data_IF_135083100011
#
_entry.id   IF_135083100011
#
_cell.length_a   1.000
_cell.length_b   1.000
_cell.length_c   1.000
_cell.angle_alpha   90.00
_cell.angle_beta   90.00
_cell.angle_gamma   90.00
#
_symmetry.space_group_name_H-M   'P 1'
#
loop_
_entity.id
_entity.type
_entity.pdbx_description
1 polymer ?
#
# COMPACT_ATOMS: atom_id res chain seq x y z
N UNK A 1 -43.42 18.04 58.13
CA UNK A 1 -43.75 19.20 56.32
C UNK A 1 -43.99 18.07 55.26
N UNK A 2 -44.52 17.26 54.24
CA UNK A 2 -43.90 16.69 53.47
C UNK A 2 -42.86 17.59 52.68
N UNK A 3 -41.44 17.13 52.03
CA UNK A 3 -40.83 17.90 51.23
C UNK A 3 -40.95 18.47 50.32
N UNK A 4 -41.66 19.61 49.96
CA UNK A 4 -42.13 20.20 48.78
C UNK A 4 -40.94 20.48 47.47
N UNK A 5 -39.55 20.24 47.69
CA UNK A 5 -38.81 20.40 46.96
C UNK A 5 -38.53 18.86 46.81
N UNK A 6 -38.79 18.03 47.49
CA UNK A 6 -38.94 16.72 46.22
C UNK A 6 -39.62 16.48 45.46
N UNK A 7 -41.08 16.91 45.57
CA UNK A 7 -42.29 16.69 44.79
C UNK A 7 -41.82 17.73 43.45
N UNK A 8 -41.60 18.97 43.71
CA UNK A 8 -41.23 19.85 42.59
C UNK A 8 -40.03 19.43 41.76
N UNK A 9 -39.16 18.84 42.51
CA UNK A 9 -38.11 18.34 41.97
C UNK A 9 -38.44 16.88 40.95
N UNK A 10 -39.72 16.23 41.15
CA UNK A 10 -40.10 14.93 40.44
C UNK A 10 -41.08 15.76 39.71
N UNK A 11 -42.14 16.99 39.68
CA UNK A 11 -42.63 17.32 39.05
C UNK A 11 -41.91 17.56 37.26
N UNK A 12 -40.77 18.42 37.54
CA UNK A 12 -40.13 18.78 36.94
C UNK A 12 -39.37 17.73 36.16
N UNK A 13 -38.81 16.80 37.03
CA UNK A 13 -38.27 15.56 36.28
C UNK A 13 -39.62 14.93 35.07
N UNK A 14 -40.34 14.39 35.74
CA UNK A 14 -41.65 14.25 34.97
C UNK A 14 -41.85 15.02 33.32
N UNK A 15 -42.21 16.34 33.77
CA UNK A 15 -41.75 17.07 32.57
C UNK A 15 -40.92 16.98 31.45
N UNK A 16 -39.91 16.99 32.08
CA UNK A 16 -38.56 16.49 30.77
C UNK A 16 -38.53 15.57 30.66
N UNK A 17 -39.07 14.07 31.26
CA UNK A 17 -39.39 13.03 30.49
C UNK A 17 -40.27 13.01 29.60
N UNK A 18 -41.38 13.59 29.58
CA UNK A 18 -42.32 13.77 29.02
C UNK A 18 -42.14 14.29 27.90
N UNK A 19 -41.06 15.64 27.50
CA UNK A 19 -40.42 16.24 26.19
C UNK A 19 -39.18 15.93 26.01
N UNK A 20 -38.55 15.26 26.66
CA UNK A 20 -37.09 14.79 26.17
C UNK A 20 -37.22 13.28 26.46
N UNK A 21 -36.39 12.67 25.52
CA UNK A 21 -35.93 11.22 25.60
C UNK A 21 -35.53 10.64 24.54
N UNK A 22 -34.67 10.00 24.92
CA UNK A 22 -33.31 9.34 24.72
C UNK A 22 -34.00 7.63 24.32
N UNK A 23 -34.28 7.60 23.07
CA UNK A 23 -34.78 5.89 22.95
C UNK A 23 -33.73 5.47 21.68
N UNK A 24 -33.88 3.77 21.78
CA UNK A 24 -33.15 2.95 20.72
C UNK A 24 -34.17 2.35 19.80
N UNK A 25 -34.19 2.74 18.12
CA UNK A 25 -35.16 2.96 17.61
C UNK A 25 -34.32 2.02 16.16
N UNK A 26 -35.03 1.14 15.12
CA UNK A 26 -34.62 0.77 14.01
C UNK A 26 -34.93 1.45 12.99
N UNK A 27 -33.83 1.58 11.98
CA UNK A 27 -34.04 2.32 10.56
C UNK A 27 -35.30 1.45 9.91
N UNK A 28 -36.28 2.15 9.41
CA UNK A 28 -37.14 1.75 8.62
C UNK A 28 -37.00 2.06 7.12
N UNK A 29 -36.60 3.28 6.64
CA UNK A 29 -36.61 4.12 5.37
C UNK A 29 -35.58 4.96 5.23
N UNK A 30 -34.40 5.36 4.65
CA UNK A 30 -33.13 6.22 4.38
C UNK A 30 -33.51 7.11 3.01
N UNK A 31 -33.70 8.53 3.86
CA UNK A 31 -33.96 9.29 2.23
C UNK A 31 -32.95 10.05 2.61
N UNK A 32 -32.02 10.20 0.77
CA UNK A 32 -30.99 11.23 0.74
C UNK A 32 -30.91 12.55 -0.28
N UNK A 33 -30.07 13.19 -0.22
CA UNK A 33 -30.10 13.94 -1.52
C UNK A 33 -29.26 13.05 -2.80
N UNK A 34 -30.54 12.61 -3.31
CA UNK A 34 -29.67 12.06 -4.75
C UNK A 34 -28.80 12.98 -5.57
N UNK A 35 -30.00 14.32 -6.17
CA UNK A 35 -29.39 14.59 -7.27
C UNK A 35 -29.02 16.36 -7.01
N UNK A 36 -28.43 17.11 -7.90
CA UNK A 36 -28.47 18.47 -7.35
C UNK A 36 -29.84 19.09 -7.77
N UNK A 37 -30.17 19.66 -6.74
CA UNK A 37 -31.78 20.95 -6.78
C UNK A 37 -32.81 19.79 -6.01
N UNK A 38 -32.67 18.25 -5.66
CA UNK A 38 -33.47 17.72 -5.06
C UNK A 38 -33.44 18.39 -3.56
N UNK A 39 -35.07 18.44 -3.24
CA UNK A 39 -35.28 19.20 -1.50
C UNK A 39 -35.14 18.08 -0.75
N UNK A 40 -34.59 17.05 -0.82
CA UNK A 40 -34.69 16.05 0.17
C UNK A 40 -33.48 16.24 1.20
N UNK A 41 -33.87 16.17 2.31
CA UNK A 41 -32.27 16.20 2.89
C UNK A 41 -32.21 14.52 3.75
N UNK A 42 -30.76 14.37 4.18
CA UNK A 42 -30.46 13.42 4.07
C UNK A 42 -31.31 12.65 5.83
N UNK A 43 -32.03 12.17 5.58
CA UNK A 43 -33.35 12.02 6.92
C UNK A 43 -33.48 10.38 7.08
N UNK A 44 -34.21 9.96 7.83
CA UNK A 44 -34.98 8.79 8.16
C UNK A 44 -36.09 8.16 8.54
N UNK A 45 -36.54 7.39 8.60
CA UNK A 45 -37.86 6.74 9.42
C UNK A 45 -37.25 5.68 10.15
N UNK A 46 -37.70 5.67 11.29
CA UNK A 46 -37.59 4.89 12.38
C UNK A 46 -38.10 4.32 13.39
N UNK A 47 -38.72 2.65 13.77
CA UNK A 47 -39.65 1.99 14.28
C UNK A 47 -38.80 2.03 15.76
N UNK A 48 -39.60 2.46 16.78
CA UNK A 48 -39.71 2.07 17.90
C UNK A 48 -39.46 0.83 18.35
N UNK A 49 -39.19 -0.12 18.60
CA UNK A 49 -38.75 -1.54 18.88
C UNK A 49 -39.21 -1.82 20.86
N UNK A 50 -39.30 -0.57 21.43
CA UNK A 50 -39.43 -1.15 23.14
C UNK A 50 -41.34 -0.97 23.23
N UNK A 51 -41.71 -0.71 22.25
CA UNK A 51 -43.66 -0.31 22.34
C UNK A 51 -43.52 -2.16 21.84
N UNK A 52 -44.17 -2.78 22.80
CA UNK A 52 -45.03 -4.27 22.86
C UNK A 52 -46.62 -3.57 22.48
N UNK A 53 -46.71 -2.80 20.83
CA UNK A 53 -47.97 -2.47 20.31
C UNK A 53 -48.22 -3.68 18.70
N UNK A 54 -48.55 -4.58 19.17
CA UNK A 54 -49.26 -5.62 18.46
C UNK A 54 -50.57 -5.10 18.74
N UNK A 55 -51.08 -3.97 18.19
CA UNK A 55 -52.04 -3.81 17.59
C UNK A 55 -52.64 -4.16 16.58
N UNK A 56 -54.19 -4.83 16.61
CA UNK A 56 -55.02 -5.10 15.54
C UNK A 56 -54.87 -4.83 13.81
N UNK A 57 -54.05 -3.44 14.15
CA UNK A 57 -53.68 -2.64 12.59
C UNK A 57 -52.42 -3.05 12.10
N UNK A 58 -51.88 -4.02 13.21
CA UNK A 58 -50.27 -4.17 12.69
C UNK A 58 -49.05 -2.85 12.71
N UNK A 59 -49.53 -1.80 13.37
CA UNK A 59 -48.85 -0.53 12.91
C UNK A 59 -48.10 -0.28 13.91
N UNK A 60 -46.78 -0.62 14.27
CA UNK A 60 -46.42 0.21 14.85
C UNK A 60 -45.31 1.53 14.77
N UNK A 61 -45.28 2.69 15.85
CA UNK A 61 -45.54 3.72 15.44
C UNK A 61 -43.72 3.76 14.56
N UNK A 62 -43.65 4.93 13.80
CA UNK A 62 -43.15 5.03 12.75
C UNK A 62 -42.95 6.60 12.90
N UNK A 63 -41.44 6.95 13.20
CA UNK A 63 -40.88 8.38 13.01
C UNK A 63 -40.38 8.48 11.55
N UNK A 64 -41.26 9.70 11.07
CA UNK A 64 -40.27 9.95 9.72
C UNK A 64 -39.64 11.10 9.72
N UNK A 65 -38.87 10.94 8.83
CA UNK A 65 -38.12 12.18 8.39
C UNK A 65 -37.15 12.90 9.27
N UNK A 66 -36.49 11.97 10.36
CA UNK A 66 -35.38 12.46 11.41
C UNK A 66 -34.15 12.67 10.84
N UNK A 67 -33.67 14.11 11.16
CA UNK A 67 -32.68 14.40 10.51
C UNK A 67 -31.59 13.35 11.47
N UNK A 68 -29.96 13.39 10.45
CA UNK A 68 -28.98 12.64 11.39
C UNK A 68 -27.63 13.76 11.52
N UNK A 69 -27.40 13.76 13.26
CA UNK A 69 -26.47 14.39 13.58
C UNK A 69 -24.88 13.98 12.42
N UNK A 70 -24.63 15.01 11.73
CA UNK A 70 -23.33 15.16 11.01
C UNK A 70 -22.01 15.22 11.76
N UNK A 71 -20.97 14.47 11.40
CA UNK A 71 -19.69 15.24 11.95
C UNK A 71 -19.26 16.68 11.44
N UNK A 72 -19.13 16.46 10.35
CA UNK A 72 -19.31 17.93 9.43
C UNK A 72 -20.28 18.45 8.27
N UNK A 73 -20.51 19.57 7.84
CA UNK A 73 -21.70 20.18 7.56
C UNK A 73 -21.29 21.71 7.12
N UNK A 74 -21.22 21.66 5.57
CA UNK A 74 -21.21 23.17 5.05
C UNK A 74 -22.09 23.22 3.50
N UNK A 75 -22.12 24.01 2.84
CA UNK A 75 -22.77 24.42 1.57
C UNK A 75 -22.43 23.30 0.68
N UNK A 76 -22.51 21.96 0.49
CA UNK A 76 -22.32 21.27 -0.71
C UNK A 76 -21.09 20.82 -0.20
N UNK A 77 -20.95 20.29 1.11
CA UNK A 77 -19.28 20.15 1.96
C UNK A 77 -19.86 19.23 2.72
N UNK A 78 -19.21 18.62 3.31
CA UNK A 78 -19.21 17.67 4.74
C UNK A 78 -19.40 16.40 4.76
N UNK A 79 -19.57 15.74 5.57
CA UNK A 79 -18.90 14.14 5.89
C UNK A 79 -20.35 13.75 5.65
N UNK A 80 -20.81 13.49 4.44
CA UNK A 80 -22.88 12.91 4.81
C UNK A 80 -22.69 11.37 5.31
N UNK A 81 -23.01 11.02 5.92
CA UNK A 81 -23.78 10.20 6.59
C UNK A 81 -24.92 9.70 6.95
N UNK A 82 -25.91 8.94 6.66
CA UNK A 82 -27.22 8.19 6.91
C UNK A 82 -26.84 6.97 7.92
N UNK A 83 -27.23 6.16 8.37
CA UNK A 83 -27.83 4.77 9.19
C UNK A 83 -28.68 4.01 8.04
N UNK A 84 -27.99 2.87 7.82
CA UNK A 84 -28.88 1.99 6.66
C UNK A 84 -30.05 1.52 7.52
N UNK A 85 -30.60 0.59 6.45
CA UNK A 85 -32.50 -0.16 7.12
C UNK A 85 -32.08 -1.04 7.56
N UNK A 86 -32.49 -1.52 9.08
CA UNK A 86 -32.78 -1.96 10.08
C UNK A 86 -31.51 -2.12 10.90
N UNK A 87 -30.56 -1.05 10.80
CA UNK A 87 -29.41 -0.28 12.08
C UNK A 87 -30.23 -0.11 13.13
N UNK A 88 -29.69 -0.27 13.94
CA UNK A 88 -30.29 0.47 15.23
C UNK A 88 -29.40 1.97 15.62
N UNK A 89 -30.42 2.98 16.15
CA UNK A 89 -29.90 3.69 16.27
C UNK A 89 -30.02 4.60 17.78
N UNK A 90 -29.84 5.58 18.63
CA UNK A 90 -29.94 6.34 19.32
C UNK A 90 -30.89 7.65 18.70
N UNK A 91 -31.78 7.93 19.40
CA UNK A 91 -32.70 8.73 18.60
C UNK A 91 -32.84 9.75 19.99
N UNK A 92 -32.95 10.91 19.66
CA UNK A 92 -33.12 11.95 21.27
C UNK A 92 -34.72 12.71 20.41
N UNK A 93 -35.90 11.98 20.95
CA UNK A 93 -36.97 12.98 20.95
C UNK A 93 -37.42 14.31 21.64
N UNK A 94 -37.14 15.00 21.22
CA UNK A 94 -37.40 16.38 21.62
C UNK A 94 -38.85 17.28 21.33
N UNK A 95 -39.59 17.61 21.92
CA UNK A 95 -41.02 17.83 22.04
C UNK A 95 -41.67 17.31 21.15
N UNK A 96 -43.22 17.28 21.01
CA UNK A 96 -43.96 16.21 21.17
C UNK A 96 -44.30 15.58 19.81
N UNK A 97 -43.17 15.69 18.99
CA UNK A 97 -42.80 14.57 17.57
C UNK A 97 -41.87 14.72 17.13
N UNK A 98 -40.57 15.70 17.31
CA UNK A 98 -39.87 16.19 16.66
C UNK A 98 -38.47 15.42 16.83
N UNK A 99 -36.99 14.63 16.67
CA UNK A 99 -36.04 13.97 17.00
C UNK A 99 -35.14 13.81 15.84
N UNK A 100 -34.01 13.65 16.49
CA UNK A 100 -32.70 13.90 16.16
C UNK A 100 -32.02 12.43 16.33
N UNK A 101 -31.36 12.04 15.06
CA UNK A 101 -30.84 10.05 15.07
C UNK A 101 -29.75 11.15 15.62
N UNK A 102 -28.65 10.37 16.95
CA UNK A 102 -27.81 11.23 17.59
C UNK A 102 -26.49 9.72 16.60
N UNK A 103 -26.92 8.56 16.19
CA UNK A 103 -25.83 7.79 15.93
C UNK A 103 -26.55 6.28 15.83
N UNK A 104 -25.36 5.09 15.24
CA UNK A 104 -25.85 3.82 15.35
C UNK A 104 -25.11 3.47 16.56
N UNK A 105 -26.33 2.46 16.82
CA UNK A 105 -25.69 1.08 18.18
C UNK A 105 -25.71 0.04 17.81
N UNK A 106 -24.79 -0.36 18.12
CA UNK A 106 -24.45 -2.44 18.34
C UNK A 106 -25.77 -3.07 19.15
N UNK A 107 -25.43 -3.70 18.82
CA UNK A 107 -26.44 -4.68 19.56
C UNK A 107 -25.87 -6.69 19.09
N UNK A 108 -26.86 -7.26 19.57
CA UNK A 108 -27.01 -8.46 19.32
C UNK A 108 -26.89 -9.25 17.85
N UNK A 109 -27.86 -8.08 17.25
CA UNK A 109 -28.40 -8.20 15.88
C UNK A 109 -27.45 -8.00 14.89
N UNK A 110 -26.26 -6.90 15.28
CA UNK A 110 -25.24 -6.19 14.50
C UNK A 110 -23.99 -6.14 15.46
N UNK A 111 -23.12 -7.08 15.18
CA UNK A 111 -22.01 -7.15 16.59
C UNK A 111 -21.02 -6.07 15.91
N UNK A 112 -20.05 -5.87 16.90
CA UNK A 112 -19.47 -4.97 16.39
C UNK A 112 -18.10 -6.06 16.01
N UNK A 113 -17.00 -5.69 15.07
CA UNK A 113 -15.59 -6.32 14.60
C UNK A 113 -15.16 -6.63 15.92
N UNK A 114 -14.29 -7.33 16.07
CA UNK A 114 -13.75 -7.63 17.40
C UNK A 114 -12.21 -6.84 17.30
N UNK A 115 -11.86 -6.89 18.37
CA UNK A 115 -10.56 -5.84 19.10
C UNK A 115 -9.55 -6.99 19.73
N UNK A 116 -8.65 -7.11 19.60
CA UNK A 116 -7.62 -7.90 20.29
C UNK A 116 -7.21 -7.25 21.53
N UNK A 117 -7.43 -5.88 21.20
CA UNK A 117 -7.32 -5.12 23.17
C UNK A 117 -8.30 -4.29 22.87
N UNK A 118 -8.33 -3.66 24.27
CA UNK A 118 -9.36 -2.34 24.00
C UNK A 118 -9.37 -1.16 23.53
N UNK A 119 -7.82 -1.01 23.21
CA UNK A 119 -7.60 -0.09 22.88
C UNK A 119 -7.22 0.51 20.93
N UNK A 120 -7.40 -1.03 21.08
CA UNK A 120 -7.37 -1.18 19.13
C UNK A 120 -8.56 0.10 18.28
N UNK A 121 -7.91 0.52 17.48
CA UNK A 121 -9.10 1.04 16.49
C UNK A 121 -9.14 0.57 15.54
N UNK A 122 -10.30 0.23 15.23
CA UNK A 122 -10.93 -0.71 13.98
C UNK A 122 -12.18 -0.10 13.18
N UNK A 123 -12.23 0.22 12.16
CA UNK A 123 -13.19 0.70 11.38
C UNK A 123 -13.39 -0.60 9.70
N UNK A 124 -14.22 -1.31 9.71
CA UNK A 124 -14.66 -2.49 8.98
C UNK A 124 -16.29 -1.85 7.99
N UNK A 125 -15.75 -1.77 6.81
CA UNK A 125 -16.71 -1.12 6.07
C UNK A 125 -16.78 -3.05 5.18
N UNK A 126 -17.65 -2.34 4.14
CA UNK A 126 -18.24 -3.71 3.34
C UNK A 126 -19.55 -3.05 2.35
N UNK A 127 -19.80 -4.09 1.75
CA UNK A 127 -21.07 -4.47 0.79
C UNK A 127 -22.02 -4.85 2.14
N UNK A 128 -23.41 -3.99 2.11
CA UNK A 128 -23.89 -3.71 2.92
C UNK A 128 -25.30 -4.75 2.39
N UNK A 129 -25.65 -5.96 3.28
CA UNK A 129 -26.57 -6.65 3.03
C UNK A 129 -28.03 -6.48 3.53
N UNK A 130 -29.36 -5.56 2.70
CA UNK A 130 -30.86 -5.63 3.88
C UNK A 130 -30.78 -6.66 5.01
N UNK A 131 -31.12 -6.21 6.05
CA UNK A 131 -31.86 -7.37 7.10
C UNK A 131 -33.18 -7.66 6.07
N UNK A 132 -33.58 -9.07 6.88
CA UNK A 132 -35.05 -9.15 6.43
C UNK A 132 -36.09 -8.62 7.17
N UNK A 133 -36.48 -7.56 6.57
CA UNK A 133 -38.17 -7.06 7.27
C UNK A 133 -39.49 -7.91 7.09
N UNK A 134 -40.06 -8.04 8.01
CA UNK A 134 -41.31 -8.76 7.99
C UNK A 134 -42.76 -7.71 7.85
N UNK A 135 -43.71 -8.31 7.07
CA UNK A 135 -44.93 -7.35 7.24
C UNK A 135 -45.23 -6.68 8.35
N UNK A 136 -45.01 -6.58 9.90
CA UNK A 136 -45.29 -5.65 10.67
C UNK A 136 -44.25 -4.49 10.54
N UNK A 137 -42.99 -4.36 9.67
CA UNK A 137 -41.75 -3.44 9.85
C UNK A 137 -40.96 -3.87 10.87
N UNK A 138 -41.06 -5.03 11.19
CA UNK A 138 -39.68 -5.36 12.15
C UNK A 138 -38.70 -6.53 11.48
N UNK A 139 -37.53 -6.74 12.04
CA UNK A 139 -36.24 -7.10 11.64
C UNK A 139 -35.99 -8.68 12.64
N UNK A 140 -36.84 -9.31 12.32
CA UNK A 140 -36.58 -10.47 13.42
C UNK A 140 -35.92 -11.58 13.32
N UNK A 141 -35.01 -11.18 12.00
CA UNK A 141 -33.77 -12.50 11.74
C UNK A 141 -32.72 -12.30 12.05
N UNK A 142 -32.24 -12.56 13.71
CA UNK A 142 -31.04 -12.25 13.87
C UNK A 142 -30.39 -13.66 13.84
N UNK A 143 -28.72 -13.31 13.84
CA UNK A 143 -27.66 -11.84 12.86
C UNK A 143 -28.20 -11.31 12.47
N UNK A 144 -28.00 -10.50 11.90
CA UNK A 144 -27.96 -9.75 10.49
C UNK A 144 -27.08 -10.46 9.67
N UNK A 145 -27.41 -10.37 8.02
CA UNK A 145 -26.29 -10.90 7.39
C UNK A 145 -25.07 -9.89 7.28
N UNK A 146 -24.17 -11.01 7.20
CA UNK A 146 -22.78 -10.57 7.39
C UNK A 146 -21.96 -9.60 6.03
N UNK A 147 -21.41 -8.41 6.73
CA UNK A 147 -21.08 -7.76 5.29
C UNK A 147 -20.17 -8.70 4.40
N UNK A 148 -20.36 -8.30 2.93
CA UNK A 148 -19.36 -9.01 1.75
C UNK A 148 -18.77 -8.27 1.26
N UNK A 149 -17.52 -8.55 0.41
CA UNK A 149 -16.24 -8.01 0.39
C UNK A 149 -15.73 -6.79 1.28
N UNK A 150 -15.44 -7.01 2.87
CA UNK A 150 -15.32 -5.74 3.78
C UNK A 150 -13.47 -4.91 3.32
N UNK A 151 -13.81 -3.94 3.69
CA UNK A 151 -12.79 -3.22 4.04
C UNK A 151 -12.18 -2.43 5.18
N UNK A 152 -11.03 -2.62 5.40
CA UNK A 152 -11.01 -2.17 6.82
C UNK A 152 -9.64 -1.24 7.22
N UNK A 153 -9.47 -0.34 8.05
CA UNK A 153 -8.60 0.40 8.64
C UNK A 153 -8.58 -0.57 10.41
N UNK A 154 -7.32 -0.91 10.41
CA UNK A 154 -6.85 -1.11 11.92
C UNK A 154 -5.69 -0.56 12.36
N UNK A 155 -5.95 -0.06 13.71
CA UNK A 155 -4.45 0.77 14.59
C UNK A 155 -3.79 -0.80 15.37
N UNK A 156 -3.15 -1.36 15.52
CA UNK A 156 -3.06 -2.13 16.26
C UNK A 156 -2.45 -1.27 17.98
N UNK A 157 -3.30 -1.52 19.11
CA UNK A 157 -2.93 -0.90 20.01
C UNK A 157 -2.70 -1.30 21.25
N UNK A 158 -1.48 -1.39 22.42
CA UNK A 158 -1.06 -2.30 23.14
C UNK A 158 -1.69 -1.38 24.40
N UNK A 159 -1.85 -1.53 25.75
CA UNK A 159 -1.77 -0.37 27.16
C UNK A 159 -0.46 0.10 27.00
N UNK A 160 -0.16 1.27 27.17
CA UNK A 160 0.63 1.44 28.15
C UNK A 160 0.82 1.53 29.35
N UNK A 161 2.37 -0.02 29.71
CA UNK A 161 2.28 -0.29 31.11
C UNK A 161 3.49 0.45 31.67
N UNK A 162 3.47 1.58 31.98
CA UNK A 162 4.38 2.31 32.34
C UNK A 162 6.02 2.88 31.81
N UNK A 163 6.33 1.70 30.93
CA UNK A 163 7.17 2.13 30.04
C UNK A 163 6.18 1.95 28.02
N UNK A 164 6.39 2.88 27.43
CA UNK A 164 5.93 2.84 26.06
C UNK A 164 5.58 1.39 25.62
N UNK A 165 4.71 0.87 25.82
CA UNK A 165 3.79 -0.09 25.02
C UNK A 165 4.06 -0.57 23.71
N UNK A 166 4.06 -1.92 23.22
CA UNK A 166 4.60 -2.52 22.01
C UNK A 166 3.54 -2.17 21.05
N UNK A 167 3.97 -1.63 19.96
CA UNK A 167 3.37 -1.37 18.73
C UNK A 167 2.62 -0.50 18.25
N UNK A 168 2.67 0.53 17.42
CA UNK A 168 1.69 1.24 17.26
C UNK A 168 1.48 0.95 15.15
N UNK A 169 1.31 -0.10 15.38
CA UNK A 169 1.06 -0.70 13.72
C UNK A 169 -0.12 -0.23 13.27
N UNK A 170 -0.39 -0.26 12.11
CA UNK A 170 -1.49 0.36 11.62
C UNK A 170 -1.41 -0.40 9.93
N UNK A 171 -2.76 -0.87 9.48
CA UNK A 171 -2.83 -1.27 8.34
C UNK A 171 -4.55 -0.97 7.60
N UNK A 172 -4.00 -0.18 6.64
CA UNK A 172 -5.41 0.01 5.75
C UNK A 172 -5.84 -0.84 4.74
N UNK A 173 -6.52 -1.50 4.50
CA UNK A 173 -7.10 -2.14 3.35
C UNK A 173 -8.32 -1.62 2.69
N UNK A 174 -8.11 -1.93 1.33
CA UNK A 174 -8.86 -0.41 0.34
C UNK A 174 -10.10 -1.24 -0.40
N UNK A 175 -10.10 -2.41 -0.85
CA UNK A 175 -11.34 -2.80 -1.16
C UNK A 175 -11.84 -4.50 -0.63
N UNK A 176 -10.42 -5.47 -0.17
CA UNK A 176 -11.14 -6.63 -0.41
C UNK A 176 -10.00 -7.30 0.71
N UNK A 177 -10.60 -7.63 2.03
CA UNK A 177 -10.10 -8.31 3.30
C UNK A 177 -10.21 -9.63 3.22
N UNK A 178 -9.41 -10.33 2.29
CA UNK A 178 -9.44 -11.48 2.12
C UNK A 178 -10.09 -12.96 4.06
N UNK A 179 -9.06 -11.95 4.54
CA UNK A 179 -9.10 -12.71 6.17
C UNK A 179 -10.36 -12.16 7.03
N UNK A 180 -11.03 -11.07 6.74
CA UNK A 180 -12.46 -10.62 6.98
C UNK A 180 -13.70 -10.91 6.29
N UNK A 181 -13.12 -12.02 5.17
CA UNK A 181 -14.41 -12.08 3.89
C UNK A 181 -14.57 -13.53 4.88
N UNK A 182 -13.22 -14.80 5.16
CA UNK A 182 -13.00 -15.51 5.55
C UNK A 182 -13.76 -15.66 7.03
N UNK A 183 -13.38 -14.90 7.88
CA UNK A 183 -13.49 -14.47 8.81
C UNK A 183 -14.65 -13.07 9.53
N UNK A 184 -15.45 -13.63 9.54
CA UNK A 184 -16.50 -11.73 9.49
C UNK A 184 -15.88 -11.14 10.76
N UNK A 185 -16.21 -12.26 12.00
CA UNK A 185 -15.57 -11.27 13.03
C UNK A 185 -14.62 -10.79 13.42
N UNK A 186 -13.13 -10.88 12.42
CA UNK A 186 -12.25 -10.73 12.68
C UNK A 186 -11.39 -11.23 13.82
N UNK A 187 -11.90 -11.97 14.34
CA UNK A 187 -10.84 -12.80 15.66
C UNK A 187 -9.95 -13.44 15.48
N UNK A 188 -9.49 -13.51 14.74
CA UNK A 188 -8.01 -13.93 13.70
C UNK A 188 -7.07 -12.76 13.99
N UNK A 189 -7.54 -11.51 13.57
CA UNK A 189 -7.04 -10.44 13.55
C UNK A 189 -6.22 -10.01 14.86
N UNK A 190 -5.41 -10.39 14.85
CA UNK A 190 -5.00 -10.16 16.03
C UNK A 190 -3.23 -9.07 16.41
N UNK A 191 -2.62 -9.39 15.24
CA UNK A 191 -1.54 -8.25 14.76
C UNK A 191 -1.25 -7.98 13.67
N UNK A 192 -0.75 -7.24 12.99
CA UNK A 192 -0.76 -7.01 11.71
C UNK A 192 -0.19 -7.80 10.40
N UNK A 193 0.21 -8.77 11.26
CA UNK A 193 0.62 -10.22 10.54
C UNK A 193 -0.38 -11.27 10.65
N UNK A 194 -1.57 -10.87 11.06
CA UNK A 194 -2.56 -11.36 10.91
C UNK A 194 -3.17 -11.66 9.60
N UNK A 195 -2.80 -10.38 8.92
CA UNK A 195 -3.83 -10.29 7.85
C UNK A 195 -2.30 -10.52 6.67
N UNK A 196 -2.87 -11.96 5.96
CA UNK A 196 -2.10 -12.28 4.67
C UNK A 196 -1.51 -11.09 3.54
N UNK A 197 -0.48 -11.06 2.70
CA UNK A 197 -0.16 -10.09 1.68
C UNK A 197 -1.05 -10.46 0.51
N UNK A 198 -0.54 -11.90 0.45
CA UNK A 198 -1.54 -12.14 -0.99
C UNK A 198 -2.83 -11.90 -1.31
N UNK A 199 -3.10 -11.51 -2.17
CA UNK A 199 -4.04 -10.77 -3.20
C UNK A 199 -5.10 -9.54 -1.94
N UNK A 200 -4.38 -9.26 -1.09
CA UNK A 200 -4.85 -8.54 -0.75
C UNK A 200 -4.44 -6.85 -1.20
N UNK A 201 -5.09 -5.65 -0.31
CA UNK A 201 -4.65 -4.42 -1.36
C UNK A 201 -4.77 -3.22 -0.04
N UNK A 202 -3.55 -2.91 0.22
CA UNK A 202 -3.20 -2.45 1.24
C UNK A 202 -2.04 -1.61 1.47
N UNK A 203 -1.95 -0.87 2.50
CA UNK A 203 -1.07 0.20 3.11
C UNK A 203 -0.76 -0.66 4.66
N UNK A 204 0.33 -0.67 4.94
CA UNK A 204 1.00 -1.24 6.49
C UNK A 204 1.83 -0.71 6.91
N UNK A 205 1.98 -0.05 8.07
CA UNK A 205 3.02 0.63 9.08
C UNK A 205 3.50 -0.25 10.15
N UNK A 206 4.87 -0.49 9.97
CA UNK A 206 5.40 -0.77 11.24
C UNK A 206 6.01 -0.01 12.29
N UNK A 207 5.83 -0.06 13.35
CA UNK A 207 6.07 1.16 14.44
C UNK A 207 7.31 0.61 15.06
N UNK A 208 8.19 1.15 15.62
CA UNK A 208 9.34 1.14 16.39
C UNK A 208 9.77 -0.19 17.14
N UNK A 209 8.34 -0.10 17.77
CA UNK A 209 8.75 -1.06 18.69
C UNK A 209 7.06 -2.19 18.23
N UNK A 210 7.42 -2.78 16.63
CA UNK A 210 6.60 -3.29 16.22
C UNK A 210 6.47 -4.43 16.96
N UNK A 211 5.48 -5.57 16.95
CA UNK A 211 5.02 -6.80 17.51
C UNK A 211 5.18 -7.73 16.57
N UNK A 212 5.38 -7.40 14.89
CA UNK A 212 5.89 -7.91 13.73
C UNK A 212 6.53 -8.83 14.10
N UNK A 213 6.91 -10.28 13.55
CA UNK A 213 7.81 -11.16 13.18
C UNK A 213 8.08 -11.43 11.41
N UNK A 214 7.17 -11.04 10.67
CA UNK A 214 6.71 -11.07 8.92
C UNK A 214 8.13 -9.59 8.90
N UNK A 215 8.24 -8.56 9.49
CA UNK A 215 8.31 -6.81 9.04
C UNK A 215 9.60 -6.42 10.15
N UNK A 216 10.38 -5.17 9.57
CA UNK A 216 11.64 -4.91 10.29
C UNK A 216 10.50 -3.80 11.00
N UNK A 217 10.92 -3.12 12.01
CA UNK A 217 10.90 -1.82 12.81
C UNK A 217 10.34 -0.86 11.44
N UNK A 218 9.81 0.36 11.91
CA UNK A 218 9.67 1.40 11.01
C UNK A 218 9.39 1.29 9.33
N UNK A 219 8.84 0.10 8.65
CA UNK A 219 8.52 -0.46 7.67
C UNK A 219 7.56 0.34 7.26
N UNK A 220 7.66 0.85 5.99
CA UNK A 220 5.87 1.36 5.33
C UNK A 220 6.04 0.70 4.36
N UNK A 221 4.85 0.25 3.47
CA UNK A 221 4.57 -0.79 3.10
C UNK A 221 2.90 -0.21 2.11
N UNK A 222 3.15 -0.10 0.38
CA UNK A 222 1.62 -0.43 -0.20
C UNK A 222 1.74 -1.40 -1.21
N UNK A 223 1.02 -2.55 -0.59
CA UNK A 223 0.89 -3.67 -1.38
C UNK A 223 -0.32 -3.77 -2.84
N UNK A 224 -0.48 -4.42 -3.60
CA UNK A 224 -1.30 -4.08 -4.71
C UNK A 224 -1.85 -6.11 -4.85
N UNK A 225 -3.00 -6.17 -5.27
CA UNK A 225 -3.55 -7.41 -5.29
C UNK A 225 -2.56 -8.69 -6.34
N UNK A 226 -1.90 -8.12 -7.35
CA UNK A 226 -0.76 -8.22 -8.29
C UNK A 226 0.47 -8.92 -7.57
N UNK A 227 0.46 -8.64 -6.43
CA UNK A 227 2.17 -9.45 -5.55
C UNK A 227 2.67 -8.08 -5.84
N UNK A 228 3.01 -6.91 -6.57
CA UNK A 228 3.54 -5.74 -6.63
C UNK A 228 3.33 -4.62 -5.75
N UNK A 229 4.47 -4.48 -5.03
CA UNK A 229 4.50 -3.55 -3.82
C UNK A 229 5.73 -2.75 -3.83
N UNK A 230 5.72 -1.15 -3.68
CA UNK A 230 6.29 -0.19 -2.92
C UNK A 230 6.56 -0.04 -1.20
N UNK A 231 8.01 -0.17 -1.00
CA UNK A 231 8.37 -0.37 0.26
C UNK A 231 9.37 0.35 0.83
N UNK A 232 9.21 0.78 2.12
CA UNK A 232 10.15 1.42 2.68
C UNK A 232 10.59 0.95 4.17
N UNK A 233 12.25 0.62 4.19
CA UNK A 233 12.83 -0.05 5.16
C UNK A 233 13.40 0.96 5.98
N UNK A 234 13.46 0.96 7.02
CA UNK A 234 13.56 1.63 7.69
C UNK A 234 15.15 1.26 8.87
N UNK A 235 15.52 0.07 9.09
CA UNK A 235 16.40 -0.13 9.68
C UNK A 235 16.98 -1.51 8.84
N UNK A 236 18.11 -2.11 8.90
CA UNK A 236 18.81 -3.29 7.99
C UNK A 236 19.34 -4.12 8.59
N UNK A 237 19.51 -3.85 10.43
CA UNK A 237 19.77 -5.11 11.06
C UNK A 237 18.84 -4.96 12.42
N UNK A 238 17.69 -4.93 12.20
CA UNK A 238 16.75 -5.02 13.49
C UNK A 238 17.12 -5.89 14.55
N UNK A 239 17.67 -6.92 14.51
CA UNK A 239 17.94 -7.46 15.04
C UNK A 239 17.85 -9.26 15.02
N UNK A 240 18.25 -10.59 15.25
CA UNK A 240 18.19 -11.78 15.55
C UNK A 240 16.99 -12.11 15.09
N UNK A 241 15.96 -11.20 15.85
CA UNK A 241 14.46 -11.72 16.34
C UNK A 241 13.38 -11.33 15.40
N UNK A 242 13.84 -10.90 14.25
CA UNK A 242 12.77 -10.26 12.91
C UNK A 242 13.37 -10.89 12.18
N UNK A 243 12.31 -11.39 10.97
CA UNK A 243 12.55 -12.16 9.97
C UNK A 243 11.47 -11.07 8.55
N UNK A 244 11.81 -10.87 7.71
CA UNK A 244 11.15 -9.86 6.44
C UNK A 244 10.58 -11.08 5.44
N UNK A 245 8.86 -11.00 5.25
CA UNK A 245 8.62 -11.76 4.17
C UNK A 245 8.54 -11.06 2.94
N UNK A 246 8.95 -9.75 2.75
CA UNK A 246 10.07 -9.37 1.62
C UNK A 246 11.44 -9.21 1.48
N UNK A 247 11.89 -9.49 0.19
CA UNK A 247 13.43 -9.73 -0.05
C UNK A 247 13.69 -8.18 0.53
N UNK A 248 14.26 -8.28 1.57
CA UNK A 248 15.40 -6.89 1.80
C UNK A 248 16.73 -7.56 2.18
N UNK A 249 17.79 -6.25 1.00
CA UNK A 249 19.37 -5.91 1.53
C UNK A 249 19.49 -4.95 1.04
N UNK A 250 20.91 -4.71 2.51
CA UNK A 250 21.00 -3.21 2.18
C UNK A 250 20.40 -2.17 3.60
N UNK A 251 20.66 -1.52 3.70
CA UNK A 251 20.91 0.24 4.75
C UNK A 251 19.77 0.51 4.40
N UNK A 252 19.09 1.02 5.27
CA UNK A 252 17.26 1.37 5.19
C UNK A 252 16.99 1.45 3.92
N UNK A 253 16.48 1.38 2.68
CA UNK A 253 15.60 1.75 1.27
C UNK A 253 14.41 2.21 1.08
N UNK A 254 14.50 2.50 -0.03
CA UNK A 254 12.70 2.34 -0.68
C UNK A 254 13.18 1.62 -1.98
N UNK A 255 12.12 0.82 -2.13
CA UNK A 255 12.16 -0.16 -3.46
C UNK A 255 10.46 -0.57 -3.73
N UNK A 256 10.59 -0.28 -5.66
CA UNK A 256 9.50 -0.39 -6.18
C UNK A 256 9.63 -1.86 -6.73
N UNK A 257 8.65 -2.65 -6.41
CA UNK A 257 8.87 -4.45 -6.41
C UNK A 257 7.74 -4.73 -7.40
N UNK A 258 8.54 -5.32 -9.08
CA UNK A 258 7.27 -5.36 -9.67
C UNK A 258 7.09 -7.47 -9.28
N UNK A 259 5.75 -7.81 -9.09
CA UNK A 259 5.51 -9.04 -8.87
C UNK A 259 4.24 -9.54 -9.93
N UNK A 260 4.47 -11.09 -9.90
CA UNK A 260 3.14 -11.36 -10.51
C UNK A 260 2.17 -12.64 -9.46
N UNK A 261 1.30 -12.94 -9.23
CA UNK A 261 0.41 -13.83 -8.67
C UNK A 261 0.06 -14.34 -9.35
N UNK A 262 0.06 -15.47 -9.52
CA UNK A 262 -0.22 -17.11 -10.50
C UNK A 262 -0.85 -18.26 -9.26
N UNK A 263 -1.90 -18.65 -8.67
CA UNK A 263 -2.56 -19.38 -8.31
C UNK A 263 -2.40 -19.53 -6.96
N UNK A 264 -2.45 -17.37 -6.65
CA UNK A 264 -2.00 -17.73 -5.23
C UNK A 264 -0.33 -17.46 -4.31
N UNK A 265 0.18 -17.67 -5.90
CA UNK A 265 1.73 -17.97 -5.44
C UNK A 265 2.25 -16.25 -6.05
N UNK A 266 3.49 -15.63 -5.41
CA UNK A 266 3.57 -14.74 -6.03
C UNK A 266 5.13 -15.16 -6.41
N UNK A 267 5.89 -14.51 -7.70
CA UNK A 267 6.96 -14.50 -8.95
C UNK A 267 7.07 -12.96 -8.67
N UNK A 268 8.41 -12.85 -7.80
CA UNK A 268 9.15 -11.98 -7.83
C UNK A 268 9.94 -11.10 -9.61
N UNK A 269 9.30 -10.23 -10.27
CA UNK A 269 9.67 -9.91 -11.46
C UNK A 269 11.21 -9.00 -11.82
N UNK A 270 10.97 -7.81 -11.21
CA UNK A 270 12.35 -6.91 -11.19
C UNK A 270 11.48 -5.84 -10.32
N UNK A 271 12.88 -5.27 -10.16
CA UNK A 271 12.71 -3.96 -8.59
C UNK A 271 13.66 -2.69 -9.23
N UNK A 272 13.07 -1.52 -8.55
CA UNK A 272 14.08 -0.42 -8.47
C UNK A 272 14.25 0.04 -6.99
N UNK A 273 15.91 -0.04 -6.77
CA UNK A 273 15.81 0.19 -5.37
C UNK A 273 16.68 1.99 -5.33
N UNK A 274 16.46 2.69 -4.19
CA UNK A 274 17.09 3.60 -3.92
C UNK A 274 17.81 3.83 -2.24
N UNK A 275 18.83 3.82 -1.86
CA UNK A 275 19.22 3.75 -0.47
C UNK A 275 19.74 5.03 -0.68
N UNK A 276 19.92 4.83 1.25
CA UNK A 276 19.46 6.55 1.93
C UNK A 276 21.24 7.48 1.46
N UNK A 277 22.28 6.50 1.22
CA UNK A 277 23.50 7.03 0.45
C UNK A 277 23.36 7.63 -0.58
N UNK A 278 22.43 7.81 -1.49
CA UNK A 278 21.74 8.34 -2.78
C UNK A 278 22.49 7.57 -3.72
N UNK A 279 22.59 5.86 -3.22
CA UNK A 279 22.70 5.04 -4.61
C UNK A 279 21.76 4.58 -5.14
N UNK A 280 21.29 4.08 -6.40
CA UNK A 280 20.07 3.72 -6.83
C UNK A 280 20.87 2.58 -7.86
N UNK A 281 20.07 1.86 -7.66
CA UNK A 281 19.62 0.21 -8.93
C UNK A 281 18.57 0.06 -9.48
N UNK A 282 18.44 -0.52 -10.21
CA UNK A 282 17.52 -1.60 -11.27
C UNK A 282 17.71 -2.88 -11.62
N UNK A 283 16.78 -3.64 -11.47
CA UNK A 283 17.10 -4.81 -11.72
C UNK A 283 15.53 -5.58 -12.55
N UNK A 284 15.80 -6.24 -13.73
CA UNK A 284 14.89 -6.72 -14.97
C UNK A 284 14.45 -7.97 -14.02
N UNK A 285 15.39 -8.70 -13.14
CA UNK A 285 14.75 -9.81 -12.68
C UNK A 285 14.93 -9.24 -11.19
N UNK A 286 14.54 -10.74 -9.75
CA UNK A 286 14.82 -10.43 -8.85
C UNK A 286 15.06 -11.73 -8.26
N UNK A 287 16.42 -11.47 -8.10
CA UNK A 287 17.23 -12.96 -7.62
C UNK A 287 16.18 -13.74 -6.67
N UNK A 288 15.50 -15.00 -7.17
CA UNK A 288 15.93 -16.36 -6.50
C UNK A 288 17.17 -16.74 -6.26
N UNK A 289 17.82 -16.72 -4.97
CA UNK A 289 19.02 -17.20 -5.00
C UNK A 289 20.29 -16.73 -5.91
N UNK A 290 19.88 -16.12 -7.18
CA UNK A 290 21.64 -17.31 -7.91
C UNK A 290 21.88 -15.60 -8.89
N UNK A 291 21.28 -14.87 -8.58
CA UNK A 291 21.13 -13.47 -8.99
C UNK A 291 22.23 -13.46 -10.64
N UNK A 292 21.92 -14.28 -11.59
CA UNK A 292 22.28 -14.97 -12.42
C UNK A 292 21.76 -14.29 -14.02
N UNK A 293 20.04 -13.99 -13.55
CA UNK A 293 19.47 -13.43 -15.22
C UNK A 293 19.18 -11.98 -14.69
N UNK A 294 18.75 -11.43 -15.99
CA UNK A 294 18.36 -9.88 -16.48
C UNK A 294 19.47 -9.53 -16.63
N UNK A 295 19.22 -7.92 -16.56
CA UNK A 295 19.83 -6.70 -16.60
C UNK A 295 19.61 -5.80 -15.71
N UNK A 296 20.69 -5.28 -14.88
CA UNK A 296 20.78 -4.50 -13.73
C UNK A 296 21.64 -3.19 -14.42
N UNK A 297 20.94 -1.94 -13.47
CA UNK A 297 21.70 -1.06 -13.65
C UNK A 297 21.99 -0.31 -12.30
N UNK A 298 23.04 0.23 -12.07
CA UNK A 298 23.64 0.76 -10.70
C UNK A 298 23.91 2.02 -11.17
N UNK A 299 23.43 3.29 -10.51
CA UNK A 299 24.31 4.48 -10.09
C UNK A 299 24.56 4.70 -8.42
N UNK A 300 26.19 4.93 -8.50
CA UNK A 300 26.41 4.93 -7.22
C UNK A 300 26.73 6.64 -6.77
N UNK A 301 26.22 7.14 -5.30
CA UNK A 301 26.53 8.19 -4.64
C UNK A 301 27.86 8.77 -4.96
N UNK A 302 28.12 10.15 -5.16
CA UNK A 302 29.02 10.74 -4.80
C UNK A 302 30.36 10.25 -3.92
N UNK A 303 29.69 9.93 -2.33
CA UNK A 303 30.25 9.63 -1.56
C UNK A 303 30.77 7.86 -1.82
N UNK A 304 29.80 7.17 -2.40
CA UNK A 304 30.54 5.53 -2.18
C UNK A 304 32.03 5.46 -2.95
N UNK A 305 32.68 4.22 -2.76
CA UNK A 305 33.76 4.21 -2.96
C UNK A 305 33.49 2.82 -4.14
N UNK A 306 32.66 2.50 -4.27
CA UNK A 306 32.94 1.45 -5.69
C UNK A 306 34.32 1.87 -6.64
N UNK A 307 34.75 0.75 -7.04
CA UNK A 307 36.36 1.33 -7.82
C UNK A 307 36.46 -0.14 -8.31
N UNK A 308 36.90 -0.22 -9.63
CA UNK A 308 38.06 -1.30 -9.72
C UNK A 308 39.32 -1.09 -10.38
N UNK A 309 40.18 -1.90 -11.22
CA UNK A 309 41.19 -1.66 -11.66
C UNK A 309 41.44 -0.05 -12.07
N UNK A 310 40.47 0.71 -13.46
CA UNK A 310 40.62 1.24 -13.90
C UNK A 310 40.29 3.00 -13.33
N UNK A 311 39.55 2.37 -12.05
CA UNK A 311 38.92 3.65 -10.61
C UNK A 311 37.38 3.53 -10.32
N UNK A 312 37.59 5.08 -9.85
CA UNK A 312 36.29 5.04 -9.12
C UNK A 312 34.65 4.70 -9.71
N UNK A 313 33.56 4.14 -9.62
CA UNK A 313 32.37 3.75 -10.51
C UNK A 313 31.29 4.99 -10.12
N UNK A 314 31.05 5.67 -11.12
CA UNK A 314 29.91 6.49 -11.30
C UNK A 314 28.55 5.43 -11.84
N UNK A 315 28.78 4.79 -12.31
CA UNK A 315 27.37 3.99 -13.18
C UNK A 315 27.49 2.44 -13.77
N UNK A 316 27.02 1.61 -14.08
CA UNK A 316 27.46 0.17 -14.50
C UNK A 316 25.88 -0.09 -14.91
N UNK A 317 25.84 -0.53 -15.74
CA UNK A 317 24.37 -1.47 -16.40
C UNK A 317 25.25 -2.83 -17.09
N UNK A 318 24.62 -4.17 -16.35
CA UNK A 318 25.16 -5.20 -16.59
C UNK A 318 24.22 -6.07 -17.24
N UNK A 319 24.43 -6.94 -18.18
CA UNK A 319 23.11 -8.37 -18.42
C UNK A 319 24.26 -9.22 -18.07
N UNK A 320 23.35 -10.20 -16.79
CA UNK A 320 23.65 -11.06 -15.99
C UNK A 320 24.29 -12.48 -16.72
N UNK A 321 23.73 -12.64 -17.25
CA UNK A 321 23.45 -13.49 -18.56
C UNK A 321 24.91 -13.83 -19.04
N UNK A 322 25.38 -12.91 -20.06
CA UNK A 322 26.12 -12.45 -20.65
C UNK A 322 27.47 -11.81 -20.41
N UNK A 323 27.21 -11.62 -18.67
CA UNK A 323 28.40 -10.76 -18.37
C UNK A 323 29.02 -10.05 -19.35
N UNK A 324 27.68 -9.16 -20.04
CA UNK A 324 28.29 -7.96 -20.48
C UNK A 324 28.13 -6.55 -19.99
N UNK A 325 28.79 -5.47 -19.82
CA UNK A 325 28.78 -4.38 -18.69
C UNK A 325 29.18 -3.13 -19.79
N UNK A 326 28.26 -2.16 -19.63
CA UNK A 326 28.96 -0.68 -19.52
C UNK A 326 29.45 -0.18 -18.31
N UNK A 327 30.10 0.77 -18.18
CA UNK A 327 30.89 1.09 -17.10
C UNK A 327 31.07 2.27 -17.07
N UNK A 328 30.91 3.70 -16.27
CA UNK A 328 30.95 4.81 -16.38
C UNK A 328 31.70 4.94 -14.75
N UNK A 329 33.14 5.97 -14.91
CA UNK A 329 34.05 5.97 -13.97
C UNK A 329 33.78 7.56 -13.56
N UNK A 330 33.91 8.50 -12.36
CA UNK A 330 33.92 9.26 -11.80
C UNK A 330 34.95 10.82 -12.76
N UNK A 331 35.58 9.87 -13.50
CA UNK A 331 36.54 11.10 -13.83
C UNK A 331 35.48 11.16 -15.49
N UNK A 332 34.82 10.36 -15.77
CA UNK A 332 34.24 10.44 -17.07
C UNK A 332 34.26 9.63 -18.30
N UNK A 333 35.97 8.37 -17.68
CA UNK A 333 36.24 7.76 -18.72
C UNK A 333 34.79 6.47 -18.88
N UNK A 334 34.64 5.80 -19.98
CA UNK A 334 33.77 4.91 -20.44
C UNK A 334 34.13 3.55 -20.80
N UNK A 335 33.98 2.54 -20.36
CA UNK A 335 34.11 1.12 -20.25
C UNK A 335 32.99 0.78 -20.95
N UNK A 336 32.62 -0.14 -22.36
CA UNK A 336 32.21 -1.41 -22.58
C UNK A 336 32.53 -2.73 -22.57
N UNK A 337 32.12 -3.57 -22.11
CA UNK A 337 32.54 -4.94 -22.29
C UNK A 337 31.97 -6.34 -23.02
N UNK A 338 31.93 -6.48 -24.27
CA UNK A 338 31.11 -7.57 -24.55
C UNK A 338 31.68 -9.13 -23.75
N UNK A 339 30.84 -10.00 -23.30
CA UNK A 339 31.09 -11.23 -23.08
C UNK A 339 30.00 -12.15 -23.57
N UNK A 340 31.30 -13.22 -23.94
CA UNK A 340 30.34 -14.24 -25.28
C UNK A 340 29.51 -13.70 -26.06
N UNK A 341 29.68 -14.13 -27.50
CA UNK A 341 28.74 -13.78 -28.67
C UNK A 341 27.53 -14.79 -27.88
N UNK A 342 26.34 -14.04 -28.79
CA UNK A 342 24.50 -15.28 -28.75
C UNK A 342 25.40 -16.34 -29.57
N UNK A 343 26.01 -16.88 -30.29
CA UNK A 343 26.64 -17.66 -30.33
C UNK A 343 27.03 -18.99 -29.49
N UNK A 344 27.66 -18.74 -28.65
CA UNK A 344 28.72 -18.89 -27.72
C UNK A 344 30.32 -19.14 -28.52
N UNK A 345 30.38 -17.91 -29.41
CA UNK A 345 31.82 -18.07 -29.26
C UNK A 345 32.56 -16.87 -28.61
N UNK A 346 33.29 -17.38 -27.72
CA UNK A 346 34.35 -16.34 -27.18
C UNK A 346 35.09 -14.99 -27.86
N UNK A 347 33.95 -14.30 -28.02
CA UNK A 347 34.11 -12.61 -28.71
C UNK A 347 34.14 -11.78 -27.49
N UNK A 348 34.91 -11.74 -26.58
CA UNK A 348 35.18 -10.59 -25.99
C UNK A 348 35.92 -9.16 -26.10
N UNK A 349 34.94 -8.19 -26.29
CA UNK A 349 35.58 -7.14 -27.05
C UNK A 349 35.37 -5.55 -25.83
N UNK A 350 36.60 -5.18 -26.15
CA UNK A 350 36.42 -4.06 -24.89
C UNK A 350 36.55 -2.95 -25.94
N UNK A 351 36.13 -1.61 -25.30
CA UNK A 351 36.06 -0.55 -25.87
C UNK A 351 36.49 0.08 -24.42
N UNK A 352 37.14 1.31 -24.85
CA UNK A 352 37.79 2.10 -23.57
C UNK A 352 38.08 3.73 -24.24
N UNK A 353 37.21 4.37 -23.70
CA UNK A 353 37.19 6.14 -24.19
C UNK A 353 37.59 6.89 -22.94
N UNK A 354 38.50 7.72 -22.92
CA UNK A 354 39.56 8.20 -21.36
C UNK A 354 38.98 9.93 -21.85
N UNK A 355 38.76 10.85 -20.46
CA UNK A 355 38.79 11.53 -20.29
C UNK A 355 39.61 12.93 -21.51
N UNK A 356 40.82 12.01 -21.15
CA UNK A 356 42.04 12.66 -22.25
C UNK A 356 42.05 13.19 -23.27
N UNK A 357 41.16 12.07 -24.14
CA UNK A 357 41.29 11.95 -25.20
C UNK A 357 41.55 10.22 -26.38
N UNK A 358 42.51 9.62 -25.27
CA UNK A 358 42.80 8.46 -25.63
C UNK A 358 41.31 7.55 -25.55
N UNK A 359 41.58 6.40 -26.75
CA UNK A 359 40.58 5.25 -26.69
C UNK A 359 40.84 3.84 -27.70
N UNK A 360 40.31 3.26 -27.11
CA UNK A 360 40.77 1.84 -27.49
C UNK A 360 39.59 0.84 -27.73
N UNK A 361 39.79 0.06 -28.78
CA UNK A 361 39.07 -1.38 -29.16
C UNK A 361 39.72 -2.66 -29.25
N UNK A 362 39.67 -3.16 -28.54
CA UNK A 362 40.63 -4.39 -28.38
C UNK A 362 39.72 -5.85 -28.23
N UNK A 363 40.20 -6.85 -29.31
CA UNK A 363 39.36 -8.44 -29.03
C UNK A 363 40.37 -9.00 -28.37
N UNK A 364 39.64 -9.15 -27.54
CA UNK A 364 40.89 -10.02 -26.12
C UNK A 364 41.19 -11.33 -26.90
N UNK A 365 40.63 -12.09 -27.89
CA UNK A 365 40.55 -13.36 -28.27
C UNK A 365 41.36 -13.47 -29.23
N UNK A 366 41.45 -12.62 -30.14
CA UNK A 366 42.61 -12.40 -31.34
C UNK A 366 43.74 -11.67 -31.06
N UNK A 367 44.04 -11.31 -29.70
CA UNK A 367 44.82 -10.14 -29.17
C UNK A 367 44.68 -9.15 -30.46
N UNK A 368 44.03 -8.18 -30.85
CA UNK A 368 43.61 -7.69 -32.15
C UNK A 368 43.45 -6.16 -31.53
N UNK A 369 44.17 -5.49 -31.79
CA UNK A 369 43.55 -3.80 -31.19
C UNK A 369 43.98 -2.31 -31.61
N UNK A 370 43.08 -1.53 -32.01
CA UNK A 370 43.06 -0.19 -32.45
C UNK A 370 43.26 0.75 -31.15
N UNK A 371 43.77 1.52 -31.62
CA UNK A 371 44.11 2.36 -30.23
C UNK A 371 44.00 4.04 -30.97
N UNK A 372 43.39 4.72 -30.52
CA UNK A 372 43.90 6.20 -31.19
C UNK A 372 44.13 7.47 -30.01
N UNK A 373 45.84 7.47 -29.92
CA UNK A 373 45.84 8.47 -28.59
C UNK A 373 45.33 9.88 -28.28
N UNK A 374 45.68 10.81 -27.54
CA UNK A 374 44.99 12.18 -27.47
C UNK A 374 45.62 12.95 -28.21
N UNK A 375 47.16 12.52 -28.94
CA UNK A 375 47.97 13.64 -29.43
C UNK A 375 47.47 13.02 -31.39
N UNK A 376 46.38 12.32 -31.38
CA UNK A 376 45.79 11.81 -33.08
C UNK A 376 46.60 10.78 -33.51
N UNK A 377 47.34 10.32 -33.01
CA UNK A 377 48.49 9.14 -33.22
C UNK A 377 46.86 8.02 -32.88
N UNK A 378 47.47 7.26 -34.79
CA UNK A 378 46.63 5.81 -34.78
C UNK A 378 47.73 4.50 -34.04
N UNK A 379 47.53 3.65 -33.49
CA UNK A 379 47.99 2.34 -33.71
C UNK A 379 47.41 1.45 -33.63
N UNK A 380 47.50 0.47 -34.70
CA UNK A 380 46.59 -0.70 -35.04
C UNK A 380 47.78 -1.93 -34.95
N UNK A 381 47.33 -2.95 -34.02
CA UNK A 381 48.23 -4.29 -34.10
C UNK A 381 46.70 -5.43 -34.15
N UNK A 382 47.27 -6.38 -35.04
CA UNK A 382 46.45 -7.78 -35.49
C UNK A 382 47.37 -8.41 -35.88
N UNK A 383 47.40 -10.04 -35.29
CA UNK A 383 48.36 -11.21 -35.07
C UNK A 383 48.39 -11.61 -36.46
N UNK A 384 47.39 -10.94 -36.86
CA UNK A 384 46.19 -11.47 -38.74
C UNK A 384 47.04 -10.66 -39.66
N UNK A 385 45.97 -10.17 -41.16
CA UNK A 385 46.72 -9.07 -41.92
C UNK A 385 45.82 -7.78 -41.39
N UNK A 386 46.17 -6.83 -41.42
CA UNK A 386 45.56 -5.25 -41.56
C UNK A 386 45.14 -4.92 -42.89
N UNK A 387 43.91 -4.70 -42.97
CA UNK A 387 43.58 -4.27 -44.28
C UNK A 387 43.16 -2.99 -44.30
N UNK A 388 43.89 -2.12 -44.69
CA UNK A 388 43.74 -0.23 -44.52
C UNK A 388 43.01 0.08 -46.00
N UNK A 389 41.50 0.21 -46.05
CA UNK A 389 40.83 1.10 -47.41
C UNK A 389 41.50 2.42 -47.24
N UNK A 390 42.06 3.05 -47.67
CA UNK A 390 42.06 4.52 -47.95
C UNK A 390 41.74 5.29 -49.44
N UNK A 391 40.84 6.20 -48.84
CA UNK A 391 40.24 6.80 -49.92
C UNK A 391 41.26 7.12 -51.25
N UNK A 392 40.96 6.52 -52.52
CA UNK A 392 41.85 7.36 -53.67
C UNK A 392 42.07 8.73 -53.41
N UNK A 393 43.04 9.56 -52.94
CA UNK A 393 43.65 11.00 -53.51
C UNK A 393 43.64 11.02 -54.79
N UNK A 394 43.07 11.72 -55.44
CA UNK A 394 43.53 11.78 -56.81
C UNK A 394 44.30 13.64 -56.49
N UNK A 395 45.57 13.16 -56.76
CA UNK A 395 46.33 14.62 -56.94
C UNK A 395 46.96 14.71 -58.23
N UNK A 396 46.97 15.48 -58.93
CA UNK A 396 47.20 16.09 -60.21
C UNK A 396 47.80 14.63 -61.09
N UNK A 397 46.87 13.91 -61.49
CA UNK A 397 47.32 12.74 -62.59
C UNK A 397 48.43 11.82 -62.36
N UNK A 398 48.38 11.54 -61.36
CA UNK A 398 49.38 10.41 -60.86
C UNK A 398 48.69 9.40 -59.81
N UNK A 399 48.41 8.14 -60.29
CA UNK A 399 48.17 7.18 -59.31
C UNK A 399 49.15 6.50 -58.69
N UNK A 400 49.30 6.87 -57.42
CA UNK A 400 50.25 6.23 -56.93
C UNK A 400 49.49 5.21 -56.21
N UNK A 401 49.50 3.66 -56.04
CA UNK A 401 49.71 2.94 -55.62
C UNK A 401 50.50 2.51 -54.39
N UNK A 402 50.24 2.51 -53.51
CA UNK A 402 50.95 2.12 -52.43
C UNK A 402 50.93 0.91 -51.98
#
# INVERSE_FOLDING_TARGET
>A
MPNLKNRFVDQVMRLIRRHVRLEICAVDRVHWHEAPYDQKFNSVDVVMRDRAIKNATGTRHIRKQLTCLQSMVGHCLGYNWNPRKGDLVYVLFYGERKGVVLGSVWSWAEYPPCRATPYDVVEKGGQWLAPYQDEWKDFPKQPYPLAKKPYCFKWFHGPLKGQTGPGRDWCWLFDYCHEGHAHPHCELCKTIDSIGHILNHFFKFYSEQTESRKAYPLRGVYHNPSGSYWLFEGSDKPGEDYVSEFYTEGMGFWTLQGCTTINGIEYLKGHIRHSPDGTMEGHSATPAQDDSAGSRWKVYSPDNNAADEHGPIAADLQHLETSAVVRIYKDGAVRVLSATDPSGDAGTAKVFVRPDGNCWLWNIVSDAYFECKANGKIEIRSPSEVNIIAPVIKHNGAVIHS
#
